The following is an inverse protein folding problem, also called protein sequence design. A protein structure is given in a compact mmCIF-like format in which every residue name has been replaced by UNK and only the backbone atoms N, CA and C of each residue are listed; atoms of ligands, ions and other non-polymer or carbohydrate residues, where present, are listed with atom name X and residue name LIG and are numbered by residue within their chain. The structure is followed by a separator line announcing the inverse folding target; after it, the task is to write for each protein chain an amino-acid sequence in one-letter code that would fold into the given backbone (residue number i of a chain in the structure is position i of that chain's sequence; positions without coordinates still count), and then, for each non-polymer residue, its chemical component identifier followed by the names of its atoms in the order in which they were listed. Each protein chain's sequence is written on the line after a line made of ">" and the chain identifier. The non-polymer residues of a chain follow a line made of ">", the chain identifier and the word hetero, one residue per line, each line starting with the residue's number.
data_IF_026183649370
#
_entry.id   IF_026183649370
#
_cell.length_a   1.000
_cell.length_b   1.000
_cell.length_c   1.000
_cell.angle_alpha   90.00
_cell.angle_beta   90.00
_cell.angle_gamma   90.00
#
_symmetry.space_group_name_H-M   'P 1'
#
loop_
_entity.id
_entity.type
_entity.pdbx_description
1 polymer ?
#
# COMPACT_ATOMS: atom_id res chain seq x y z
N UNK A 1 -1.08 -29.84 37.37
CA UNK A 1 -0.79 -29.49 35.96
C UNK A 1 -2.18 -28.86 35.36
N UNK A 2 -2.76 -28.16 35.47
CA UNK A 2 -4.10 -27.71 35.00
C UNK A 2 -3.47 -27.29 33.94
N UNK A 3 -4.22 -28.51 32.84
CA UNK A 3 -4.21 -28.13 31.37
C UNK A 3 -5.55 -27.09 30.93
N UNK A 4 -5.07 -26.03 30.63
CA UNK A 4 -5.83 -24.69 30.63
C UNK A 4 -6.84 -25.04 28.70
N UNK A 5 -8.06 -25.54 29.42
CA UNK A 5 -9.29 -26.01 28.38
C UNK A 5 -9.46 -24.36 27.31
N UNK A 6 -8.73 -25.13 25.96
CA UNK A 6 -8.79 -23.90 24.98
C UNK A 6 -10.46 -23.55 24.50
N UNK A 7 -10.68 -22.72 25.32
CA UNK A 7 -12.28 -22.06 24.80
C UNK A 7 -12.67 -22.33 23.33
N UNK A 8 -14.06 -22.86 23.14
CA UNK A 8 -14.35 -22.74 21.78
C UNK A 8 -14.46 -21.73 21.08
N UNK A 9 -14.08 -20.24 21.93
CA UNK A 9 -14.29 -18.58 21.11
C UNK A 9 -13.27 -18.85 20.49
N UNK A 10 -11.86 -19.13 21.42
CA UNK A 10 -10.45 -19.32 21.27
C UNK A 10 -10.42 -19.49 20.11
N UNK A 11 -10.56 -21.14 19.43
CA UNK A 11 -10.97 -21.88 18.53
C UNK A 11 -11.19 -21.45 17.53
N UNK A 12 -12.59 -20.93 17.26
CA UNK A 12 -13.09 -19.81 16.70
C UNK A 12 -12.38 -19.02 15.95
N UNK A 13 -11.73 -18.06 16.77
CA UNK A 13 -10.82 -16.70 16.67
C UNK A 13 -9.74 -17.01 16.25
N UNK A 14 -9.13 -18.48 16.56
CA UNK A 14 -7.93 -19.02 15.49
C UNK A 14 -8.06 -19.35 13.92
N UNK A 15 -8.81 -19.61 14.09
CA UNK A 15 -10.14 -20.22 12.64
C UNK A 15 -10.05 -19.05 11.41
N UNK A 16 -10.62 -18.40 12.39
CA UNK A 16 -10.77 -16.59 11.41
C UNK A 16 -8.95 -15.56 11.12
N UNK A 17 -8.39 -15.91 12.18
CA UNK A 17 -6.84 -15.17 11.90
C UNK A 17 -6.89 -16.14 10.99
N UNK A 18 -6.33 -17.06 10.77
CA UNK A 18 -6.14 -18.13 10.07
C UNK A 18 -6.92 -17.53 8.20
N UNK A 19 -7.99 -17.74 8.64
CA UNK A 19 -9.00 -17.40 7.03
C UNK A 19 -8.64 -16.19 6.83
N UNK A 20 -8.35 -15.24 7.41
CA UNK A 20 -8.36 -13.69 7.55
C UNK A 20 -6.99 -13.75 6.67
N UNK A 21 -5.60 -13.99 7.07
CA UNK A 21 -4.46 -14.22 7.01
C UNK A 21 -4.23 -14.65 5.13
N UNK A 22 -4.80 -16.00 5.11
CA UNK A 22 -5.29 -17.01 3.49
C UNK A 22 -6.00 -15.64 2.32
N UNK A 23 -6.98 -14.35 3.14
CA UNK A 23 -7.75 -13.92 2.70
C UNK A 23 -7.08 -12.44 2.02
N UNK A 24 -5.93 -12.06 3.27
CA UNK A 24 -5.38 -10.64 3.20
C UNK A 24 -4.18 -11.25 1.72
N UNK A 25 -3.31 -12.07 1.85
CA UNK A 25 -2.59 -12.57 1.07
C UNK A 25 -2.12 -12.42 -0.64
N UNK A 26 -3.28 -12.57 -1.38
CA UNK A 26 -3.65 -12.30 -2.81
C UNK A 26 -3.65 -10.45 -2.73
N UNK A 27 -4.33 -10.03 -2.30
CA UNK A 27 -4.67 -8.70 -2.49
C UNK A 27 -3.16 -7.86 -2.59
N UNK A 28 -2.48 -8.00 -1.08
CA UNK A 28 -1.01 -7.97 -0.81
C UNK A 28 0.16 -8.13 -1.76
N UNK A 29 0.17 -9.23 -2.62
CA UNK A 29 1.24 -9.79 -3.33
C UNK A 29 0.57 -9.03 -4.80
N UNK A 30 -0.88 -8.78 -4.72
CA UNK A 30 -1.11 -8.41 -6.45
C UNK A 30 -0.33 -7.12 -6.41
N UNK A 31 -0.63 -6.23 -5.43
CA UNK A 31 -0.65 -4.72 -5.28
C UNK A 31 0.95 -4.28 -4.68
N UNK A 32 1.91 -5.16 -3.98
CA UNK A 32 3.07 -5.08 -3.72
C UNK A 32 4.13 -5.62 -4.78
N UNK A 33 3.49 -7.12 -5.31
CA UNK A 33 4.92 -7.49 -6.46
C UNK A 33 4.15 -6.80 -8.02
N UNK A 34 2.96 -7.44 -8.20
CA UNK A 34 2.68 -7.50 -9.14
C UNK A 34 2.42 -6.14 -9.72
N UNK A 35 1.67 -5.06 -9.30
CA UNK A 35 1.18 -3.38 -9.76
C UNK A 35 3.05 -3.03 -9.77
N UNK A 36 3.81 -3.28 -8.54
CA UNK A 36 4.80 -2.84 -8.30
C UNK A 36 6.09 -3.04 -9.23
N UNK A 37 6.08 -4.19 -9.81
CA UNK A 37 7.11 -4.84 -10.74
C UNK A 37 6.32 -4.48 -12.24
N UNK A 38 5.36 -3.82 -12.28
CA UNK A 38 4.76 -3.48 -14.05
C UNK A 38 5.17 -2.11 -13.66
N UNK A 39 5.37 -1.26 -13.30
CA UNK A 39 4.88 0.36 -12.86
C UNK A 39 6.01 1.06 -12.23
N UNK A 40 7.25 0.31 -11.48
CA UNK A 40 8.05 0.73 -10.58
C UNK A 40 9.59 0.39 -11.43
N UNK A 41 10.05 1.19 -12.22
CA UNK A 41 11.68 1.22 -12.34
C UNK A 41 12.65 1.86 -11.95
N UNK A 42 13.22 0.78 -10.80
CA UNK A 42 14.03 1.61 -9.72
C UNK A 42 14.76 2.47 -10.28
N UNK A 43 15.84 2.87 -11.22
CA UNK A 43 16.73 3.37 -12.00
C UNK A 43 15.92 4.65 -12.92
N UNK A 44 14.83 5.02 -13.11
CA UNK A 44 14.28 5.92 -14.09
C UNK A 44 13.03 5.90 -13.53
N UNK A 45 13.35 7.16 -13.12
CA UNK A 45 11.75 7.73 -12.10
C UNK A 45 10.68 8.59 -13.62
N UNK A 46 11.51 8.84 -14.47
CA UNK A 46 10.76 9.50 -15.58
C UNK A 46 10.22 8.21 -16.56
N UNK A 47 10.50 7.36 -16.13
CA UNK A 47 9.86 5.61 -17.12
C UNK A 47 9.01 5.39 -16.08
N UNK A 48 8.93 5.24 -14.99
CA UNK A 48 7.88 5.02 -13.90
C UNK A 48 6.82 5.83 -14.17
N UNK A 49 6.53 6.96 -13.97
CA UNK A 49 5.72 7.94 -14.30
C UNK A 49 5.07 7.46 -15.82
N UNK A 50 5.68 7.46 -17.02
CA UNK A 50 5.07 7.25 -18.28
C UNK A 50 4.01 5.41 -17.78
N UNK A 51 5.19 4.75 -17.34
CA UNK A 51 4.43 3.35 -16.56
C UNK A 51 3.19 3.62 -16.42
N UNK A 52 2.95 4.41 -15.28
CA UNK A 52 1.86 4.87 -14.62
C UNK A 52 0.92 5.22 -14.96
N UNK A 53 1.13 6.52 -15.83
CA UNK A 53 0.30 7.02 -17.26
C UNK A 53 -0.40 5.78 -17.92
N UNK A 54 0.69 5.56 -18.74
CA UNK A 54 0.25 4.29 -19.45
C UNK A 54 -0.66 3.10 -19.06
N UNK A 55 -0.75 3.01 -17.69
CA UNK A 55 -1.20 2.06 -16.93
C UNK A 55 -2.07 2.36 -15.70
N UNK A 56 -2.97 3.39 -15.55
CA UNK A 56 -3.56 4.20 -14.65
C UNK A 56 -4.50 3.33 -14.41
N UNK A 57 -5.03 2.08 -14.42
CA UNK A 57 -6.36 1.59 -14.14
C UNK A 57 -5.57 0.64 -13.44
N UNK A 58 -4.31 0.02 -13.70
CA UNK A 58 -3.56 -1.35 -12.66
C UNK A 58 -3.25 -0.56 -11.77
N UNK A 59 -2.63 1.16 -11.80
CA UNK A 59 -2.24 1.87 -10.55
C UNK A 59 -3.96 1.44 -9.46
N UNK A 60 -4.67 2.33 -9.98
CA UNK A 60 -6.09 2.28 -9.69
C UNK A 60 -6.63 1.13 -8.45
N UNK A 61 -6.34 -0.10 -9.64
CA UNK A 61 -7.19 -1.62 -9.12
C UNK A 61 -5.84 -1.45 -7.82
N UNK A 62 -4.43 -1.72 -8.17
CA UNK A 62 -3.56 -2.12 -6.62
C UNK A 62 -3.82 -1.12 -5.75
N UNK A 63 -4.16 0.00 -5.84
CA UNK A 63 -4.68 0.82 -4.50
C UNK A 63 -5.99 0.37 -4.22
N UNK A 64 -7.05 0.13 -4.69
CA UNK A 64 -7.98 -0.26 -4.46
C UNK A 64 -8.09 -1.69 -3.78
N UNK A 65 -7.15 -2.73 -3.81
CA UNK A 65 -6.40 -3.50 -3.70
C UNK A 65 -5.65 -3.64 -2.31
N UNK A 66 -5.08 -2.59 -2.16
CA UNK A 66 -4.46 -2.40 -0.74
C UNK A 66 -5.74 -1.90 0.32
N UNK A 67 -6.74 -0.95 -0.12
CA UNK A 67 -8.16 -0.98 0.72
C UNK A 67 -8.86 -2.21 1.28
N UNK A 68 -8.95 -3.07 0.00
CA UNK A 68 -9.17 -4.25 0.32
C UNK A 68 -8.30 -5.15 1.82
N UNK A 69 -7.27 -5.15 1.58
CA UNK A 69 -6.40 -5.87 2.37
C UNK A 69 -6.22 -4.88 3.43
N UNK A 70 -6.28 -3.61 3.53
CA UNK A 70 -6.46 -3.08 5.46
C UNK A 70 -7.96 -3.58 5.55
N UNK A 71 -8.86 -3.18 4.90
CA UNK A 71 -9.89 -3.69 5.98
C UNK A 71 -10.22 -5.30 6.09
N UNK A 72 -9.68 -6.64 5.69
CA UNK A 72 -9.09 -7.43 5.64
C UNK A 72 -8.24 -7.51 7.17
N UNK A 73 -7.47 -6.43 7.16
CA UNK A 73 -6.31 -6.34 8.06
C UNK A 73 -6.59 -5.77 9.76
N UNK A 74 -8.38 -5.38 9.63
CA UNK A 74 -8.72 -4.53 10.72
C UNK A 74 -9.34 -6.10 11.46
N UNK A 75 -10.08 -6.87 10.81
CA UNK A 75 -10.97 -8.33 11.29
C UNK A 75 -9.57 -8.82 11.91
N UNK A 76 -8.57 -8.89 11.15
CA UNK A 76 -7.51 -9.63 11.37
C UNK A 76 -6.84 -9.44 13.01
N UNK A 77 -7.03 -8.30 13.21
CA UNK A 77 -6.34 -7.67 14.36
C UNK A 77 -7.20 -7.41 15.59
N UNK A 78 -8.99 -7.56 15.17
CA UNK A 78 -9.52 -7.79 16.13
C UNK A 78 -10.24 -9.61 16.62
N UNK A 79 -9.47 -10.34 15.53
CA UNK A 79 -9.45 -11.65 15.74
C UNK A 79 -8.16 -12.12 16.44
N UNK A 80 -7.10 -11.56 15.87
CA UNK A 80 -5.82 -11.74 16.96
C UNK A 80 -6.48 -11.44 18.36
N UNK A 81 -6.55 -10.29 18.83
CA UNK A 81 -7.04 -9.79 20.28
C UNK A 81 -7.89 -10.82 20.79
N UNK A 82 -8.93 -11.12 20.23
CA UNK A 82 -9.62 -12.24 20.91
C UNK A 82 -8.86 -13.82 21.03
N UNK A 83 -8.31 -14.07 19.99
CA UNK A 83 -7.28 -14.99 20.50
C UNK A 83 -5.85 -15.04 21.79
N UNK A 84 -5.03 -13.28 21.89
CA UNK A 84 -4.51 -13.49 22.67
C UNK A 84 -5.34 -12.64 24.07
N UNK A 85 -6.09 -12.41 24.74
CA UNK A 85 -6.84 -11.86 25.31
C UNK A 85 -6.89 -12.68 26.70
N UNK A 86 -7.43 -14.35 26.50
CA UNK A 86 -6.45 -14.76 27.47
C UNK A 86 -5.70 -15.12 27.97
N UNK A 87 -4.40 -15.22 27.85
CA UNK A 87 -3.13 -15.17 27.58
C UNK A 87 -2.74 -13.76 28.39
N UNK A 88 -3.02 -12.98 28.09
CA UNK A 88 -2.85 -11.56 28.75
C UNK A 88 -3.30 -10.67 28.25
N UNK A 89 -4.50 -9.86 28.21
CA UNK A 89 -5.25 -8.27 28.29
C UNK A 89 -3.87 -7.13 27.77
N UNK A 90 -3.37 -7.12 28.65
CA UNK A 90 -2.58 -5.98 28.17
C UNK A 90 -1.61 -6.18 27.21
N UNK A 91 -1.05 -6.98 27.07
CA UNK A 91 -0.19 -7.34 25.69
C UNK A 91 -0.86 -7.64 24.79
N UNK A 92 -2.29 -8.18 24.41
CA UNK A 92 -3.00 -8.75 23.69
C UNK A 92 -3.54 -7.37 22.81
N UNK A 93 -3.81 -5.62 23.45
CA UNK A 93 -4.25 -4.25 23.77
C UNK A 93 -3.13 -3.93 22.93
N UNK A 94 -1.82 -4.41 23.71
CA UNK A 94 -0.43 -3.40 23.18
C UNK A 94 -0.20 -4.38 21.69
N UNK A 95 -0.33 -5.02 21.37
CA UNK A 95 0.05 -5.86 19.68
C UNK A 95 -1.00 -5.21 19.09
N UNK A 96 -2.19 -5.28 19.56
CA UNK A 96 -3.27 -4.92 18.57
C UNK A 96 -3.38 -3.26 17.96
N UNK A 97 -3.03 -2.56 19.39
CA UNK A 97 -2.58 -1.04 18.76
C UNK A 97 -1.24 -0.40 18.27
N UNK A 98 -0.57 -1.51 18.33
CA UNK A 98 1.04 -1.54 17.29
C UNK A 98 0.48 -1.84 15.60
N UNK A 99 0.09 -2.83 15.85
CA UNK A 99 -0.80 -3.14 14.22
C UNK A 99 -1.87 -2.05 13.96
N UNK A 100 -2.96 -1.79 14.57
CA UNK A 100 -3.62 -0.28 13.74
C UNK A 100 -2.59 0.67 13.63
N UNK A 101 -1.41 0.94 14.33
CA UNK A 101 -0.86 2.34 14.14
C UNK A 101 -0.08 1.91 12.48
N UNK A 102 0.88 0.45 12.46
CA UNK A 102 1.51 0.07 11.27
C UNK A 102 0.18 0.20 10.08
N UNK A 103 -0.96 -0.22 10.58
CA UNK A 103 -2.00 -0.42 9.22
C UNK A 103 -2.94 1.16 9.05
N UNK A 104 -2.52 1.62 9.87
CA UNK A 104 -3.16 3.34 9.64
C UNK A 104 -2.06 4.03 8.99
N UNK A 105 -0.78 3.84 8.95
CA UNK A 105 0.71 4.67 8.49
C UNK A 105 0.50 3.91 7.08
N UNK A 106 0.51 2.72 6.54
CA UNK A 106 0.22 1.93 4.98
C UNK A 106 -1.38 2.54 4.50
N UNK A 107 -2.08 3.30 5.37
CA UNK A 107 -3.60 3.77 4.78
C UNK A 107 -3.20 5.24 4.28
N UNK A 108 -2.43 5.96 4.80
CA UNK A 108 -1.50 7.46 4.72
C UNK A 108 -0.89 7.03 3.74
N UNK A 109 0.17 5.91 3.64
CA UNK A 109 0.66 5.68 2.30
C UNK A 109 0.23 5.53 1.09
N UNK A 110 -0.32 4.28 1.39
CA UNK A 110 -1.41 4.40 -0.24
C UNK A 110 -2.13 5.63 -0.52
N UNK A 111 -3.09 6.37 0.28
CA UNK A 111 -3.24 7.62 -0.15
C UNK A 111 -2.46 8.66 -0.65
N UNK A 112 -1.14 8.70 -0.35
CA UNK A 112 -0.19 9.37 -1.13
C UNK A 112 -0.09 8.81 -3.02
N UNK A 113 -0.35 7.81 -3.20
CA UNK A 113 -0.55 6.94 -4.11
C UNK A 113 -1.38 7.74 -5.22
N UNK A 114 -2.33 8.48 -3.90
CA UNK A 114 -3.67 8.90 -5.12
C UNK A 114 -3.32 10.22 -5.18
N UNK A 115 -2.36 10.83 -4.72
CA UNK A 115 -2.00 12.46 -4.49
C UNK A 115 -0.65 12.28 -6.02
N UNK A 116 0.31 11.13 -6.03
CA UNK A 116 0.96 10.98 -7.15
C UNK A 116 0.04 10.81 -8.43
N UNK A 117 -0.69 10.11 -8.88
CA UNK A 117 -1.89 9.64 -9.64
C UNK A 117 -2.18 10.90 -9.83
N UNK A 118 -2.54 11.81 -8.95
CA UNK A 118 -3.44 13.01 -9.61
C UNK A 118 -2.18 14.53 -10.06
N UNK A 119 -1.28 14.17 -9.20
CA UNK A 119 -0.19 15.12 -10.00
C UNK A 119 0.44 14.71 -11.08
N UNK A 120 0.30 13.13 -11.81
CA UNK A 120 0.48 12.52 -12.77
C UNK A 120 0.12 13.16 -13.81
N UNK A 121 -1.39 12.74 -13.59
CA UNK A 121 -2.72 13.11 -14.35
C UNK A 121 -2.83 14.11 -14.58
N UNK A 122 -2.95 15.13 -13.57
CA UNK A 122 -3.25 16.71 -13.62
C UNK A 122 -2.41 17.42 -14.57
N UNK A 123 -2.80 18.29 -15.42
CA UNK A 123 -1.94 19.34 -16.38
C UNK A 123 -1.68 20.81 -15.03
N UNK A 124 -1.88 20.27 -13.98
CA UNK A 124 -1.60 21.46 -12.73
C UNK A 124 0.28 20.78 -11.98
N UNK A 125 0.36 19.45 -12.58
CA UNK A 125 2.03 19.70 -12.30
C UNK A 125 2.81 20.19 -12.89
N UNK A 126 2.41 20.93 -14.51
CA UNK A 126 3.00 21.92 -14.79
C UNK A 126 2.84 22.78 -14.43
N UNK A 127 1.98 23.40 -13.54
CA UNK A 127 1.20 24.62 -13.07
C UNK A 127 2.05 24.93 -12.02
N UNK A 128 2.63 23.96 -10.91
CA UNK A 128 3.70 23.73 -10.22
C UNK A 128 5.48 24.37 -10.89
N UNK A 129 5.94 23.88 -12.02
CA UNK A 129 6.52 24.67 -12.78
C UNK A 129 6.25 25.92 -13.23
N UNK A 130 6.81 26.88 -12.86
CA UNK A 130 6.42 28.58 -13.65
C UNK A 130 6.52 28.09 -15.24
N UNK A 131 6.44 28.74 -15.87
CA UNK A 131 6.37 28.16 -17.61
C UNK A 131 7.85 28.44 -17.97
N UNK A 132 8.51 29.48 -17.21
CA UNK A 132 10.12 29.66 -17.75
C UNK A 132 10.41 28.39 -17.12
N UNK A 133 10.77 28.15 -16.01
CA UNK A 133 11.13 26.46 -15.85
C UNK A 133 11.23 25.32 -16.42
N UNK A 134 10.28 25.06 -16.98
CA UNK A 134 9.47 24.20 -18.10
C UNK A 134 10.03 24.82 -19.55
N UNK A 135 10.12 25.94 -19.62
CA UNK A 135 10.66 26.29 -21.09
C UNK A 135 11.94 26.10 -21.09
N UNK A 136 13.03 26.68 -19.80
CA UNK A 136 14.42 25.89 -19.36
C UNK A 136 14.50 24.18 -19.67
N UNK A 137 13.60 23.28 -18.71
CA UNK A 137 13.46 22.13 -19.24
C UNK A 137 13.28 21.66 -20.09
N UNK A 138 12.43 21.73 -21.31
CA UNK A 138 12.39 21.85 -22.66
C UNK A 138 13.37 22.49 -23.48
N UNK A 139 14.33 23.32 -23.35
CA UNK A 139 15.63 24.07 -24.22
C UNK A 139 16.78 22.48 -23.57
N UNK A 140 16.81 22.24 -22.01
CA UNK A 140 17.79 21.54 -21.81
C UNK A 140 17.43 19.94 -22.23
N UNK A 141 16.66 19.66 -22.22
CA UNK A 141 16.40 18.25 -22.79
C UNK A 141 16.43 18.06 -24.30
N UNK A 142 15.74 19.17 -25.07
CA UNK A 142 16.15 19.36 -26.44
C UNK A 142 17.91 19.24 -26.81
N UNK A 143 18.19 20.49 -25.74
CA UNK A 143 20.06 20.20 -26.03
C UNK A 143 20.39 19.24 -25.61
N UNK A 144 20.31 18.32 -25.06
CA UNK A 144 20.48 17.01 -24.88
C UNK A 144 20.45 15.88 -25.78
N UNK A 145 19.39 16.20 -26.04
CA UNK A 145 18.67 15.19 -27.46
C UNK A 145 19.80 15.76 -28.77
N UNK A 146 19.86 16.86 -29.01
CA UNK A 146 20.27 17.24 -30.09
C UNK A 146 21.65 17.30 -29.82
N UNK A 147 22.78 16.72 -29.01
CA UNK A 147 24.34 16.17 -29.31
C UNK A 147 24.13 15.39 -29.85
N UNK A 148 25.29 15.55 -31.39
CA UNK A 148 25.79 14.17 -31.60
C UNK A 148 26.29 12.98 -30.28
N UNK A 149 25.86 11.97 -30.43
CA UNK A 149 26.79 10.67 -30.41
C UNK A 149 28.51 10.96 -31.19
#
# INVERSE_FOLDING_TARGET
>A
MTISTIDESQRKAARVVGLTYLLAIPPALFAGVYVSSQLIVYNNAAETARNIMAHERLFRLGIASDLIAFAVDVVLIAALYAVLKPINRNLALLAAFWRLIETALFVVVTLNDFDVLRVLSGADYLRVFDADRLQALARLSIGACSAPF
#
